data_IF_173148287169
#
_entry.id   IF_173148287169
#
_cell.length_a   1.000
_cell.length_b   1.000
_cell.length_c   1.000
_cell.angle_alpha   90.00
_cell.angle_beta   90.00
_cell.angle_gamma   90.00
#
_symmetry.space_group_name_H-M   'P 1'
#
loop_
_entity.id
_entity.type
_entity.pdbx_description
1 polymer ?
#
# COMPACT_ATOMS: atom_id res chain seq x y z
N UNK A 1 -20.40 -2.19 5.78
CA UNK A 1 -20.21 -0.67 5.86
C UNK A 1 -18.44 -0.35 5.97
N UNK A 2 -18.13 0.18 5.02
CA UNK A 2 -16.61 0.76 4.92
C UNK A 2 -16.16 1.41 6.22
N UNK A 3 -15.23 0.36 6.91
CA UNK A 3 -14.37 1.02 7.98
C UNK A 3 -13.30 1.87 7.73
N UNK A 4 -12.69 2.61 8.48
CA UNK A 4 -11.35 3.17 8.63
C UNK A 4 -10.48 2.47 9.36
N UNK A 5 -9.29 2.54 9.00
CA UNK A 5 -8.04 2.18 9.96
C UNK A 5 -6.71 2.81 9.40
N UNK A 6 -5.44 2.28 10.05
CA UNK A 6 -4.12 3.20 9.85
C UNK A 6 -3.15 2.27 9.47
N UNK A 7 -2.54 1.86 8.45
CA UNK A 7 -0.82 1.44 8.83
C UNK A 7 -0.04 2.49 9.87
N UNK A 8 0.60 1.91 10.53
CA UNK A 8 1.34 2.28 11.86
C UNK A 8 2.72 2.94 11.10
N UNK A 9 2.81 2.60 10.16
CA UNK A 9 3.37 2.85 8.92
C UNK A 9 3.62 4.43 8.63
N UNK A 10 2.40 5.01 8.44
CA UNK A 10 1.83 6.48 8.11
C UNK A 10 3.16 6.97 8.95
N UNK A 11 3.37 6.33 10.14
CA UNK A 11 3.99 7.31 11.37
C UNK A 11 5.24 7.11 11.38
N UNK A 12 6.05 6.39 10.51
CA UNK A 12 7.18 6.25 10.46
C UNK A 12 8.47 6.90 10.95
N UNK A 13 8.29 8.51 10.24
CA UNK A 13 9.38 9.19 10.95
C UNK A 13 9.16 9.79 12.25
N UNK A 14 8.13 10.00 13.03
CA UNK A 14 7.34 10.22 14.40
C UNK A 14 7.95 8.65 14.98
N UNK A 15 7.74 7.69 14.85
CA UNK A 15 8.58 6.95 15.17
C UNK A 15 10.18 6.80 15.41
N UNK A 16 10.77 7.27 13.92
CA UNK A 16 12.31 7.16 13.81
C UNK A 16 12.90 7.68 14.65
N UNK A 17 12.47 9.11 14.91
CA UNK A 17 13.03 10.53 15.63
C UNK A 17 12.26 10.30 17.67
N UNK A 18 11.31 9.33 17.84
CA UNK A 18 10.95 9.20 19.27
C UNK A 18 10.05 10.39 19.29
N UNK A 19 9.51 10.57 18.21
CA UNK A 19 8.10 11.84 19.17
C UNK A 19 7.02 10.64 18.83
N UNK A 20 6.92 9.74 18.72
CA UNK A 20 5.38 8.92 18.70
C UNK A 20 5.71 7.78 18.92
N UNK A 21 5.99 6.61 19.84
CA UNK A 21 5.81 5.40 20.00
C UNK A 21 4.33 4.69 19.30
N UNK A 22 4.60 3.21 19.43
CA UNK A 22 3.08 2.71 18.48
C UNK A 22 1.79 2.94 19.63
N UNK A 23 2.33 2.98 20.95
CA UNK A 23 0.99 3.12 21.91
C UNK A 23 0.74 4.71 21.59
N UNK A 24 1.27 5.55 21.43
CA UNK A 24 0.84 7.23 21.16
C UNK A 24 0.47 7.27 19.50
N UNK A 25 0.89 6.08 18.73
CA UNK A 25 -0.19 6.01 17.39
C UNK A 25 -1.40 5.66 17.77
N UNK A 26 -1.85 4.43 18.21
CA UNK A 26 -2.48 3.45 18.68
C UNK A 26 -3.82 4.70 19.28
N UNK A 27 -3.38 5.65 20.37
CA UNK A 27 -4.31 6.58 20.44
C UNK A 27 -4.89 7.90 19.71
N UNK A 28 -3.40 8.28 18.99
CA UNK A 28 -4.05 9.33 17.82
C UNK A 28 -5.17 8.54 17.14
N UNK A 29 -5.00 7.24 16.77
CA UNK A 29 -5.96 6.79 16.07
C UNK A 29 -7.06 6.63 15.95
N UNK A 30 -7.65 6.08 17.71
CA UNK A 30 -8.39 6.33 18.35
C UNK A 30 -9.31 7.61 18.83
N UNK A 31 -8.29 8.36 19.49
CA UNK A 31 -8.50 9.78 20.08
C UNK A 31 -9.19 10.87 19.26
N UNK A 32 -8.39 10.51 17.96
CA UNK A 32 -8.27 12.01 17.30
C UNK A 32 -9.23 11.52 16.07
N UNK A 33 -8.61 10.62 15.52
CA UNK A 33 -9.57 10.06 13.99
C UNK A 33 -10.78 9.05 14.30
N UNK A 34 -11.21 8.83 15.36
CA UNK A 34 -12.47 7.82 15.89
C UNK A 34 -12.13 6.82 14.92
N UNK A 35 -11.47 6.10 14.50
CA UNK A 35 -11.36 4.41 13.84
C UNK A 35 -10.81 3.75 14.81
N UNK A 36 -10.91 2.32 14.47
CA UNK A 36 -10.66 1.45 15.39
C UNK A 36 -9.67 0.28 14.44
N UNK A 37 -9.78 0.78 13.11
CA UNK A 37 -8.36 -0.43 12.38
C UNK A 37 -6.98 -0.20 12.64
N UNK A 38 -6.36 -1.32 12.93
CA UNK A 38 -4.72 -0.67 13.24
C UNK A 38 -4.48 -2.43 12.12
N UNK A 39 -3.73 -1.11 10.89
CA UNK A 39 -2.32 -1.93 10.47
C UNK A 39 -0.90 -1.80 10.98
N UNK A 40 -0.08 -2.74 10.63
CA UNK A 40 1.87 -2.64 11.33
C UNK A 40 2.26 -3.58 10.03
N UNK A 41 3.62 -2.68 10.00
CA UNK A 41 4.56 -4.14 9.05
C UNK A 41 5.58 -4.40 10.29
N UNK A 42 5.42 -5.69 9.94
CA UNK A 42 6.23 -6.46 11.14
C UNK A 42 7.43 -5.88 11.63
N UNK A 43 7.91 -6.09 11.70
CA UNK A 43 9.55 -5.84 12.39
C UNK A 43 9.85 -3.99 12.27
N UNK A 44 8.66 -3.45 11.82
CA UNK A 44 9.39 -1.43 12.13
C UNK A 44 8.16 -1.28 13.47
N UNK A 45 7.08 -1.99 13.88
CA UNK A 45 6.33 -2.16 15.25
C UNK A 45 7.13 -3.37 16.12
N UNK A 46 7.16 -4.90 15.81
CA UNK A 46 7.27 -5.89 16.45
C UNK A 46 8.80 -5.82 16.85
N UNK A 47 8.99 -5.43 18.56
CA UNK A 47 10.43 -5.70 18.88
C UNK A 47 10.63 -6.60 18.98
N UNK A 48 12.36 -7.20 18.34
CA UNK A 48 12.76 -8.73 18.48
C UNK A 48 11.79 -9.13 17.63
N UNK A 49 11.25 -8.85 16.47
CA UNK A 49 11.02 -9.84 15.20
C UNK A 49 11.54 -10.48 14.87
N UNK A 50 11.38 -11.99 14.02
CA UNK A 50 10.35 -12.70 14.43
C UNK A 50 9.56 -13.29 15.61
N UNK A 51 10.51 -12.85 16.74
CA UNK A 51 10.44 -13.86 17.85
C UNK A 51 9.96 -13.01 19.27
N UNK A 52 9.27 -11.69 18.77
CA UNK A 52 9.11 -11.24 20.01
C UNK A 52 8.51 -11.90 21.61
N UNK A 53 9.06 -11.12 22.72
CA UNK A 53 9.09 -11.38 24.20
C UNK A 53 7.06 -11.58 24.50
N UNK A 54 7.15 -12.45 25.15
CA UNK A 54 5.38 -12.48 26.01
C UNK A 54 5.34 -11.56 26.51
N UNK A 55 6.13 -10.43 26.92
CA UNK A 55 6.00 -9.37 27.74
C UNK A 55 5.56 -8.07 26.30
N UNK A 56 5.96 -8.36 25.11
CA UNK A 56 5.51 -7.46 24.38
C UNK A 56 4.26 -7.87 23.65
N UNK A 57 4.11 -9.26 23.60
CA UNK A 57 2.51 -9.52 23.30
C UNK A 57 1.60 -9.29 24.25
N UNK A 58 2.05 -9.38 25.82
CA UNK A 58 0.98 -9.00 26.25
C UNK A 58 0.33 -7.54 26.09
N UNK A 59 1.51 -6.68 26.57
CA UNK A 59 1.17 -5.66 26.86
C UNK A 59 0.60 -4.72 25.44
N UNK A 60 0.82 -4.97 24.07
CA UNK A 60 0.14 -5.42 22.79
C UNK A 60 -1.18 -5.41 22.70
N UNK A 61 -1.47 -6.52 23.09
CA UNK A 61 -3.07 -7.17 23.12
C UNK A 61 -3.53 -6.82 24.51
N UNK A 62 -3.24 -6.14 25.35
CA UNK A 62 -3.90 -5.42 26.71
C UNK A 62 -4.02 -3.75 26.01
N UNK A 63 -3.01 -3.53 25.54
CA UNK A 63 -3.42 -1.66 24.86
C UNK A 63 -4.49 -2.15 23.49
N UNK A 64 -4.29 -3.12 22.58
CA UNK A 64 -5.38 -3.33 21.86
C UNK A 64 -6.86 -3.23 22.39
N UNK A 65 -6.96 -3.75 23.41
CA UNK A 65 -8.07 -4.22 24.42
C UNK A 65 -8.69 -3.08 25.01
N UNK A 66 -7.70 -2.33 25.45
CA UNK A 66 -8.10 -1.36 26.42
C UNK A 66 -8.86 -0.19 25.70
N UNK A 67 -8.28 -0.06 24.21
CA UNK A 67 -8.44 1.40 23.34
C UNK A 67 -10.11 0.91 22.65
N UNK A 68 -10.23 -1.00 22.41
CA UNK A 68 -10.95 -1.25 21.44
C UNK A 68 -10.45 -1.60 20.40
N UNK A 69 -9.15 -1.60 20.07
CA UNK A 69 -8.86 -1.53 18.33
C UNK A 69 -9.21 -2.87 18.16
N UNK A 70 -9.29 -2.72 16.72
CA UNK A 70 -9.05 -4.38 15.80
C UNK A 70 -7.61 -4.47 15.20
N UNK A 71 -7.00 -5.69 15.58
CA UNK A 71 -5.51 -5.68 14.47
C UNK A 71 -6.29 -6.40 13.60
N UNK A 72 -6.29 -5.16 12.03
CA UNK A 72 -6.32 -5.91 10.88
C UNK A 72 -5.64 -6.21 9.86
N UNK A 73 -4.58 -6.02 9.63
CA UNK A 73 -3.38 -7.02 8.76
C UNK A 73 -1.90 -6.49 9.65
N UNK A 74 -1.05 -7.68 9.68
CA UNK A 74 0.06 -7.64 9.67
C UNK A 74 0.86 -7.46 8.08
N UNK A 75 1.14 -6.47 7.51
CA UNK A 75 2.16 -6.41 6.52
C UNK A 75 3.42 -7.30 6.70
N UNK A 76 3.79 -8.20 5.93
CA UNK A 76 5.14 -8.98 5.95
C UNK A 76 5.99 -8.31 4.51
N UNK A 77 7.18 -8.47 5.25
CA UNK A 77 8.18 -8.14 4.46
C UNK A 77 9.17 -9.22 4.11
N UNK A 78 8.61 -9.65 3.58
CA UNK A 78 9.59 -11.36 3.08
C UNK A 78 11.21 -11.09 2.94
N UNK A 79 11.81 -10.64 3.35
CA UNK A 79 13.58 -10.47 2.98
C UNK A 79 13.60 -11.89 2.61
N UNK A 80 14.01 -12.42 1.23
CA UNK A 80 14.82 -13.59 0.79
C UNK A 80 16.22 -13.51 0.90
N UNK A 81 16.36 -12.45 1.05
CA UNK A 81 18.55 -12.33 1.16
C UNK A 81 18.68 -12.36 2.60
N UNK A 82 18.13 -12.94 3.41
CA UNK A 82 18.84 -12.82 4.83
C UNK A 82 19.87 -13.85 5.08
N UNK A 83 19.68 -15.20 4.40
CA UNK A 83 20.96 -15.94 4.44
C UNK A 83 22.24 -15.41 3.98
N UNK A 84 23.33 -15.37 4.05
CA UNK A 84 24.76 -15.24 3.94
C UNK A 84 25.35 -16.39 2.37
N UNK A 85 24.82 -17.38 2.54
CA UNK A 85 25.61 -18.37 1.68
C UNK A 85 24.43 -18.77 0.36
N UNK A 86 22.78 -18.32 0.09
CA UNK A 86 21.83 -18.24 -0.44
C UNK A 86 20.58 -17.84 -0.50
N UNK A 87 20.09 -17.03 -1.38
CA UNK A 87 18.33 -16.64 -1.60
C UNK A 87 17.46 -17.72 -1.29
N UNK A 88 16.61 -17.68 -0.24
CA UNK A 88 15.59 -18.52 0.22
C UNK A 88 14.91 -18.94 -1.34
N UNK A 89 14.73 -20.43 -1.19
CA UNK A 89 13.71 -20.92 -1.62
C UNK A 89 12.49 -21.04 -1.45
N UNK A 90 11.46 -20.83 -2.55
CA UNK A 90 9.83 -21.03 -1.64
C UNK A 90 9.32 -21.72 -1.04
N UNK A 91 9.90 -22.74 -0.73
CA UNK A 91 9.86 -23.26 0.51
C UNK A 91 10.17 -22.97 1.78
N UNK A 92 11.57 -22.61 2.06
CA UNK A 92 11.99 -21.53 3.14
C UNK A 92 11.62 -20.17 3.28
N UNK A 93 10.81 -19.69 2.05
CA UNK A 93 10.10 -18.30 1.95
C UNK A 93 8.07 -18.53 2.72
N UNK A 94 7.93 -19.90 2.13
CA UNK A 94 6.41 -20.42 2.74
C UNK A 94 6.77 -20.96 4.11
N UNK A 95 8.10 -21.61 4.96
CA UNK A 95 7.68 -21.80 6.17
C UNK A 95 8.40 -20.46 7.24
N UNK A 96 8.53 -19.02 6.43
CA UNK A 96 8.78 -18.10 6.76
C UNK A 96 7.36 -17.30 7.19
N UNK A 97 6.79 -17.35 5.96
CA UNK A 97 5.10 -16.77 6.15
C UNK A 97 4.84 -17.60 6.87
N UNK A 98 4.51 -19.15 7.24
CA UNK A 98 3.83 -19.80 8.23
C UNK A 98 3.88 -19.26 9.31
N UNK A 99 5.30 -18.97 9.95
CA UNK A 99 5.34 -18.04 11.28
C UNK A 99 4.90 -16.81 11.55
N UNK A 100 4.81 -16.43 10.48
CA UNK A 100 4.54 -14.70 10.65
C UNK A 100 3.33 -14.87 10.60
N UNK A 101 2.16 -15.68 10.13
CA UNK A 101 0.60 -16.00 10.17
C UNK A 101 0.62 -16.47 11.82
N UNK A 102 0.87 -17.41 12.29
CA UNK A 102 0.99 -17.83 13.68
C UNK A 102 1.67 -16.73 14.56
N UNK A 103 2.47 -15.44 14.10
CA UNK A 103 2.48 -14.43 14.79
C UNK A 103 1.37 -13.43 14.70
N UNK A 104 0.90 -12.94 13.67
CA UNK A 104 -0.21 -12.34 13.70
C UNK A 104 -1.48 -12.99 14.26
N UNK A 105 -1.53 -14.24 14.27
CA UNK A 105 -2.53 -14.47 15.10
C UNK A 105 -2.34 -14.29 16.99
N UNK A 106 -1.30 -14.73 16.85
CA UNK A 106 -1.05 -14.28 18.60
C UNK A 106 -1.00 -13.02 18.67
N UNK A 107 -0.60 -12.03 17.72
CA UNK A 107 -1.45 -10.19 17.98
C UNK A 107 -3.21 -10.32 17.43
N UNK A 108 -3.65 -11.10 17.15
CA UNK A 108 -4.49 -11.19 17.07
C UNK A 108 -5.11 -10.32 15.89
N UNK A 109 -4.36 -10.32 14.91
CA UNK A 109 -4.75 -10.24 13.24
C UNK A 109 -5.31 -10.59 12.78
N UNK A 110 -6.36 -10.51 12.30
CA UNK A 110 -7.17 -11.22 10.74
C UNK A 110 -6.14 -11.44 9.38
N UNK A 111 -5.29 -10.49 9.37
CA UNK A 111 -5.19 -10.65 7.83
C UNK A 111 -3.57 -10.61 7.73
N UNK A 112 -2.75 -11.09 7.16
CA UNK A 112 -1.73 -11.18 6.53
C UNK A 112 -1.04 -10.34 5.09
N UNK A 113 -0.40 -9.10 4.71
CA UNK A 113 -0.31 -9.04 3.93
C UNK A 113 1.31 -9.52 3.14
N UNK A 114 0.98 -9.82 1.86
CA UNK A 114 2.43 -9.88 1.12
C UNK A 114 2.75 -9.53 0.36
N UNK A 115 3.37 -8.90 -0.39
CA UNK A 115 3.91 -7.78 -1.45
C UNK A 115 3.74 -8.14 -2.45
N UNK A 116 3.44 -7.43 -3.66
CA UNK A 116 2.87 -8.14 -5.12
C UNK A 116 3.95 -8.84 -5.65
N UNK A 117 5.26 -9.36 -5.24
CA UNK A 117 6.30 -9.65 -5.69
C UNK A 117 6.59 -11.20 -5.22
N UNK A 118 5.67 -11.46 -4.01
CA UNK A 118 5.48 -13.22 -2.81
C UNK A 118 5.18 -13.85 -4.37
N UNK A 119 5.85 -14.73 -4.50
CA UNK A 119 5.58 -16.12 -5.33
C UNK A 119 4.01 -16.63 -5.22
N UNK A 120 3.10 -17.36 -6.00
CA UNK A 120 1.52 -17.42 -5.83
C UNK A 120 1.81 -18.88 -5.02
N UNK A 121 3.07 -19.83 -5.39
CA UNK A 121 3.00 -21.41 -4.95
C UNK A 121 3.51 -20.85 -3.33
N UNK A 122 4.38 -19.72 -3.15
CA UNK A 122 4.48 -19.57 -1.33
C UNK A 122 3.82 -19.60 -1.03
N UNK A 123 2.34 -18.62 -1.70
CA UNK A 123 1.29 -18.55 -0.87
C UNK A 123 0.63 -19.85 -0.83
N UNK A 124 0.54 -20.56 -1.62
CA UNK A 124 -0.63 -21.92 -1.23
C UNK A 124 -0.14 -22.64 -1.03
N UNK A 125 1.61 -22.73 -0.40
CA UNK A 125 1.93 -23.74 0.70
C UNK A 125 2.26 -23.44 2.37
N UNK A 126 1.29 -21.67 2.00
CA UNK A 126 1.29 -21.55 3.57
C UNK A 126 -0.59 -21.66 4.17
N UNK A 127 -1.38 -22.19 2.88
CA UNK A 127 -2.74 -21.76 2.84
C UNK A 127 -3.12 -22.94 4.42
N UNK A 128 -3.15 -23.77 4.25
CA UNK A 128 -3.01 -25.19 5.32
C UNK A 128 -3.24 -24.32 6.71
N UNK A 129 -2.00 -23.22 6.82
CA UNK A 129 -1.38 -22.79 8.57
C UNK A 129 -2.18 -21.56 8.23
N UNK A 130 -2.72 -20.63 7.26
CA UNK A 130 -4.01 -19.61 7.22
C UNK A 130 -4.84 -20.21 7.65
N UNK A 131 -5.36 -21.62 7.41
CA UNK A 131 -6.87 -21.70 7.51
C UNK A 131 -6.61 -22.76 8.86
N UNK A 132 -5.49 -22.96 9.68
CA UNK A 132 -5.80 -23.14 11.38
C UNK A 132 -5.35 -21.98 11.60
N UNK A 133 -4.88 -21.39 11.95
CA UNK A 133 -4.68 -19.94 13.03
C UNK A 133 -6.35 -19.37 12.51
N UNK A 134 -7.17 -19.24 11.30
CA UNK A 134 -8.39 -18.38 10.93
C UNK A 134 -7.18 -16.68 10.82
N UNK A 135 -6.36 -16.90 9.82
CA UNK A 135 -5.66 -15.47 9.12
C UNK A 135 -5.56 -15.79 7.96
N UNK A 136 -6.32 -14.93 7.11
CA UNK A 136 -6.69 -14.67 5.82
C UNK A 136 -5.20 -14.12 5.17
N UNK A 137 -4.53 -14.83 3.92
CA UNK A 137 -3.48 -14.15 3.41
C UNK A 137 -3.98 -13.57 2.82
N UNK A 138 -3.97 -12.09 1.87
CA UNK A 138 -3.86 -10.77 1.30
C UNK A 138 -2.42 -10.75 0.45
N UNK A 139 -2.51 -10.69 -1.02
CA UNK A 139 -1.52 -10.45 -2.04
C UNK A 139 -2.18 -9.16 -2.21
N UNK A 140 -0.44 -8.38 -2.18
CA UNK A 140 -1.29 -6.71 -2.99
C UNK A 140 -0.90 -6.54 -4.00
N UNK A 141 -1.90 -5.54 -4.62
CA UNK A 141 -2.17 -5.50 -6.18
C UNK A 141 -1.40 -4.10 -5.68
N UNK A 142 -0.30 -3.71 -5.90
CA UNK A 142 1.00 -2.30 -6.10
C UNK A 142 0.69 -1.88 -7.43
N UNK A 143 0.57 -0.56 -7.58
CA UNK A 143 0.64 0.25 -8.81
C UNK A 143 2.56 -0.29 -9.26
N UNK A 144 2.50 -1.10 -10.80
CA UNK A 144 1.93 -0.36 -11.94
C UNK A 144 0.92 -1.89 -11.81
N UNK A 145 0.25 -2.77 -11.18
CA UNK A 145 -0.29 -3.98 -11.26
C UNK A 145 -1.86 -3.21 -11.69
N UNK A 146 -2.35 -3.81 -12.62
CA UNK A 146 -3.75 -3.89 -13.05
C UNK A 146 -4.74 -4.93 -12.19
N UNK A 147 -6.15 -4.49 -12.03
CA UNK A 147 -6.91 -5.39 -11.56
C UNK A 147 -6.98 -7.04 -12.69
N UNK A 148 -7.30 -6.04 -13.89
CA UNK A 148 -7.58 -6.83 -14.73
C UNK A 148 -6.52 -6.57 -15.54
N UNK A 149 -5.87 -7.49 -16.46
CA UNK A 149 -5.06 -7.46 -17.88
C UNK A 149 -5.77 -6.53 -19.15
N UNK A 150 -4.69 -5.75 -19.45
CA UNK A 150 -5.17 -4.78 -20.02
C UNK A 150 -3.87 -4.84 -21.24
N UNK A 151 -4.43 -4.43 -22.38
CA UNK A 151 -3.67 -4.74 -23.28
C UNK A 151 -2.59 -3.00 -23.67
N UNK A 152 -2.40 -2.46 -22.67
CA UNK A 152 -1.12 -0.96 -22.30
C UNK A 152 -0.07 -1.70 -22.44
N UNK A 153 0.62 -1.35 -23.17
CA UNK A 153 2.41 -1.78 -23.14
C UNK A 153 3.16 -1.54 -21.97
N UNK A 154 3.75 -2.59 -21.67
CA UNK A 154 4.37 -3.09 -20.51
C UNK A 154 5.99 -2.78 -20.80
N UNK A 155 6.86 -2.11 -19.82
CA UNK A 155 8.15 -2.14 -19.76
C UNK A 155 8.97 -3.55 -20.42
N UNK A 156 9.76 -3.52 -21.10
CA UNK A 156 10.70 -4.78 -21.14
C UNK A 156 11.91 -4.81 -20.33
N UNK A 157 11.99 -4.04 -19.71
CA UNK A 157 13.49 -3.75 -18.61
C UNK A 157 12.68 -3.48 -17.11
N UNK A 158 13.94 -3.19 -16.22
CA UNK A 158 13.05 -2.38 -15.04
C UNK A 158 13.07 -3.50 -14.43
N UNK A 159 12.42 -3.20 -13.52
CA UNK A 159 11.70 -3.76 -11.78
C UNK A 159 9.63 -4.19 -12.45
N UNK A 160 9.59 -3.38 -13.10
CA UNK A 160 8.21 -3.76 -13.57
C UNK A 160 8.32 -4.73 -15.06
N UNK A 161 9.05 -5.11 -15.29
CA UNK A 161 9.27 -5.86 -16.52
C UNK A 161 8.92 -7.32 -15.99
N UNK A 162 9.66 -7.42 -14.70
CA UNK A 162 9.55 -8.86 -13.80
C UNK A 162 8.14 -8.91 -12.97
N UNK A 163 7.58 -7.84 -13.01
CA UNK A 163 6.49 -8.41 -12.08
C UNK A 163 5.14 -9.39 -12.91
N UNK A 164 4.28 -10.25 -12.18
CA UNK A 164 2.88 -11.17 -12.71
C UNK A 164 2.23 -10.05 -12.83
N UNK A 165 1.71 -9.58 -14.15
CA UNK A 165 0.50 -8.64 -14.47
C UNK A 165 -0.85 -9.48 -14.07
N UNK A 166 -0.84 -11.16 -13.76
CA UNK A 166 -1.84 -11.87 -13.83
C UNK A 166 -1.84 -12.01 -12.56
N UNK A 167 -1.04 -11.50 -11.69
CA UNK A 167 -1.31 -11.76 -10.16
C UNK A 167 -2.85 -11.83 -9.40
N UNK A 168 -3.97 -10.88 -9.96
CA UNK A 168 -4.99 -11.08 -9.43
C UNK A 168 -5.94 -12.14 -9.73
N UNK A 169 -5.74 -12.57 -11.12
CA UNK A 169 -6.52 -13.94 -11.60
C UNK A 169 -5.60 -14.87 -10.65
N UNK A 170 -4.64 -15.14 -10.65
CA UNK A 170 -3.56 -15.97 -10.15
C UNK A 170 -4.43 -15.81 -8.37
N UNK A 171 -4.63 -15.47 -7.75
CA UNK A 171 -5.13 -15.31 -6.61
C UNK A 171 -6.69 -15.89 -6.83
N UNK A 172 -7.16 -15.15 -7.56
CA UNK A 172 -8.67 -16.00 -7.66
C UNK A 172 -9.25 -17.03 -7.98
N UNK A 173 -7.99 -17.80 -9.18
CA UNK A 173 -7.80 -18.96 -9.44
C UNK A 173 -7.40 -20.04 -8.01
N UNK A 174 -6.40 -19.62 -7.39
CA UNK A 174 -5.71 -20.27 -6.28
C UNK A 174 -7.67 -20.47 -5.28
N UNK A 175 -8.00 -19.62 -4.93
CA UNK A 175 -9.34 -19.30 -3.93
C UNK A 175 -10.54 -20.28 -4.48
N UNK A 176 -10.59 -20.36 -5.79
CA UNK A 176 -11.32 -21.31 -6.36
C UNK A 176 -11.31 -22.82 -6.55
N UNK A 177 -9.65 -22.77 -6.67
CA UNK A 177 -9.37 -23.96 -6.81
C UNK A 177 -9.51 -24.84 -5.63
N UNK A 178 -9.03 -24.23 -4.03
CA UNK A 178 -9.21 -24.59 -2.85
C UNK A 178 -10.41 -24.72 -2.32
N UNK A 179 -11.38 -23.77 -2.74
CA UNK A 179 -12.30 -23.53 -1.88
C UNK A 179 -11.85 -22.48 -0.75
N UNK A 180 -10.95 -22.18 -0.43
CA UNK A 180 -10.27 -21.41 0.98
C UNK A 180 -10.90 -20.22 0.69
N UNK A 181 -11.18 -19.68 1.80
CA UNK A 181 -11.94 -18.29 2.43
C UNK A 181 -10.44 -17.37 3.14
N UNK A 182 -9.12 -17.98 2.56
CA UNK A 182 -8.11 -17.76 3.69
C UNK A 182 -6.95 -17.34 2.65
N UNK A 183 -7.17 -16.91 1.46
CA UNK A 183 -6.65 -16.32 0.18
C UNK A 183 -7.18 -14.78 -0.21
N UNK A 184 -6.52 -14.20 -0.70
CA UNK A 184 -7.35 -12.73 -1.49
C UNK A 184 -6.38 -11.87 -1.47
N UNK A 185 -6.66 -10.55 -2.20
CA UNK A 185 -6.28 -9.72 -2.34
C UNK A 185 -6.22 -8.12 -1.49
N UNK A 186 -5.51 -7.41 -1.58
CA UNK A 186 -5.01 -6.30 -0.99
C UNK A 186 -5.18 -5.32 -1.91
N UNK A 187 -5.82 -4.45 -2.55
CA UNK A 187 -5.35 -3.37 -3.39
C UNK A 187 -5.02 -2.29 -2.53
N UNK A 188 -3.86 -1.79 -3.14
CA UNK A 188 -3.50 -0.26 -2.92
C UNK A 188 -4.30 0.42 -3.94
N UNK A 189 -4.48 1.52 -3.23
CA UNK A 189 -5.31 3.11 -3.89
C UNK A 189 -3.98 3.21 -4.84
N UNK A 190 -2.76 3.68 -4.63
CA UNK A 190 -1.92 3.80 -5.66
C UNK A 190 -2.21 3.77 -7.41
N UNK A 191 -3.04 2.36 -7.26
CA UNK A 191 -3.61 1.37 -8.81
C UNK A 191 -4.34 2.14 -9.12
N UNK A 192 -5.18 3.33 -8.85
CA UNK A 192 -5.94 4.63 -9.13
C UNK A 192 -5.43 5.68 -9.49
N UNK A 193 -4.32 5.77 -9.47
CA UNK A 193 -3.18 7.34 -9.60
C UNK A 193 -3.75 7.51 -10.71
N UNK A 194 -3.80 9.17 -11.10
CA UNK A 194 -4.42 9.84 -12.60
C UNK A 194 -3.01 10.82 -12.71
N UNK A 195 -2.64 11.27 -12.09
CA UNK A 195 -1.55 12.20 -12.28
C UNK A 195 0.17 11.90 -11.66
N UNK A 196 1.25 12.86 -11.86
CA UNK A 196 2.13 12.72 -11.17
C UNK A 196 2.29 13.24 -9.77
N UNK A 197 2.43 12.37 -8.86
CA UNK A 197 2.90 13.71 -7.60
C UNK A 197 3.33 14.64 -7.81
N UNK A 198 2.45 15.73 -7.20
CA UNK A 198 3.81 16.91 -7.26
C UNK A 198 4.85 16.72 -6.57
N UNK A 199 4.86 16.61 -5.19
CA UNK A 199 5.96 16.18 -4.53
C UNK A 199 6.88 15.69 -4.36
N UNK A 200 6.73 14.54 -5.56
CA UNK A 200 7.81 13.65 -6.01
C UNK A 200 8.51 14.25 -6.85
N UNK A 201 7.99 14.58 -8.33
CA UNK A 201 8.39 15.78 -8.98
C UNK A 201 9.18 17.10 -8.88
N UNK A 202 8.83 17.67 -7.40
CA UNK A 202 9.95 18.66 -6.92
C UNK A 202 11.09 17.71 -5.95
N UNK A 203 10.93 16.78 -5.46
CA UNK A 203 11.82 15.85 -5.26
C UNK A 203 12.99 15.71 -6.20
N UNK A 204 12.51 14.93 -7.21
CA UNK A 204 13.47 14.62 -8.45
C UNK A 204 14.09 15.64 -9.19
N UNK A 205 13.47 16.72 -9.22
CA UNK A 205 14.55 17.84 -9.43
C UNK A 205 15.37 18.57 -9.13
N UNK A 206 14.93 18.31 -7.80
CA UNK A 206 15.94 18.68 -6.58
C UNK A 206 17.31 17.32 -6.94
N UNK A 207 17.18 16.50 -7.05
CA UNK A 207 18.41 15.22 -7.31
C UNK A 207 19.00 15.24 -8.46
N UNK A 208 18.11 15.18 -9.74
CA UNK A 208 18.49 14.74 -11.08
C UNK A 208 18.96 15.85 -11.63
N UNK A 209 19.85 15.97 -12.72
CA UNK A 209 20.68 17.28 -13.41
C UNK A 209 20.79 16.60 -14.74
N UNK A 210 20.38 17.55 -15.76
CA UNK A 210 19.99 18.58 -15.52
C UNK A 210 18.10 18.56 -14.96
N UNK A 211 17.57 19.16 -14.18
CA UNK A 211 16.41 18.76 -13.99
C UNK A 211 14.93 19.25 -14.87
N UNK A 212 15.35 19.71 -16.39
CA UNK A 212 14.68 19.90 -17.11
C UNK A 212 14.53 18.52 -17.92
N UNK A 213 15.19 17.53 -17.30
CA UNK A 213 14.76 15.83 -18.09
C UNK A 213 13.15 15.45 -17.26
N UNK A 214 13.09 15.47 -16.02
CA UNK A 214 11.92 15.41 -15.66
C UNK A 214 10.64 15.85 -16.20
N UNK A 215 10.62 17.18 -16.19
CA UNK A 215 9.60 17.94 -17.09
C UNK A 215 9.68 17.42 -18.64
N UNK A 216 10.79 16.87 -19.28
CA UNK A 216 10.55 16.07 -20.45
C UNK A 216 9.94 14.69 -20.34
N UNK A 217 10.02 14.26 -19.54
CA UNK A 217 9.59 12.87 -19.28
C UNK A 217 8.53 13.21 -19.25
N UNK A 218 7.81 13.71 -18.67
CA UNK A 218 6.65 14.18 -18.09
C UNK A 218 5.41 14.77 -19.15
N UNK A 219 6.11 15.38 -19.85
CA UNK A 219 5.93 15.93 -21.71
C UNK A 219 5.34 14.92 -22.55
N UNK A 220 6.59 13.59 -22.72
CA UNK A 220 6.74 12.58 -23.04
C UNK A 220 6.00 11.56 -23.08
N UNK A 221 5.59 10.74 -21.82
CA UNK A 221 5.81 9.61 -21.50
C UNK A 221 4.26 9.33 -22.00
N UNK A 222 3.52 9.56 -22.41
CA UNK A 222 2.32 9.39 -23.26
C UNK A 222 2.42 8.97 -24.49
N UNK A 223 3.58 9.70 -25.33
CA UNK A 223 3.47 9.51 -27.06
C UNK A 223 4.69 8.45 -27.48
N UNK A 224 5.39 7.69 -26.21
CA UNK A 224 6.10 7.28 -26.55
C UNK A 224 5.74 5.50 -25.72
N UNK A 225 6.22 4.53 -25.81
CA UNK A 225 6.82 3.18 -25.74
C UNK A 225 7.71 3.72 -24.13
N UNK A 226 7.66 2.87 -22.97
CA UNK A 226 8.60 3.13 -22.04
C UNK A 226 9.94 3.17 -22.71
N UNK A 227 10.56 1.86 -23.25
CA UNK A 227 11.44 1.89 -23.72
C UNK A 227 12.17 2.86 -24.76
N UNK A 228 11.38 2.82 -25.57
CA UNK A 228 11.57 4.16 -26.28
C UNK A 228 11.84 5.78 -26.06
N UNK A 229 10.92 5.83 -24.68
CA UNK A 229 10.85 7.34 -24.26
C UNK A 229 12.78 7.23 -23.58
N UNK A 230 12.90 5.89 -22.54
CA UNK A 230 14.21 5.70 -22.45
C UNK A 230 15.57 6.12 -23.13
N UNK A 231 15.33 5.54 -24.34
CA UNK A 231 15.92 6.00 -25.32
C UNK A 231 16.21 7.22 -25.89
N UNK A 232 15.19 8.16 -25.98
CA UNK A 232 15.27 9.40 -26.54
C UNK A 232 15.41 10.14 -25.39
N UNK A 233 15.53 9.98 -24.26
CA UNK A 233 15.82 11.13 -23.29
C UNK A 233 17.50 10.11 -22.82
N UNK A 234 17.93 9.64 -23.18
CA UNK A 234 19.41 9.55 -23.30
C UNK A 234 19.57 10.23 -24.48
N UNK A 235 19.30 9.91 -25.46
CA UNK A 235 19.78 10.59 -27.12
C UNK A 235 19.72 12.65 -26.98
N UNK A 236 18.29 12.55 -25.99
CA UNK A 236 18.14 14.27 -25.72
C UNK A 236 19.59 14.72 -25.20
N UNK A 237 19.64 13.77 -23.80
CA UNK A 237 20.81 14.42 -22.30
C UNK A 237 21.38 13.30 -22.36
N UNK A 238 22.56 13.63 -23.14
CA UNK A 238 23.81 12.43 -23.17
C UNK A 238 24.67 12.85 -21.72
N UNK A 239 25.13 11.60 -21.65
CA UNK A 239 25.62 11.50 -20.05
C UNK A 239 24.99 11.87 -19.01
N UNK A 240 23.42 11.85 -18.71
CA UNK A 240 22.58 12.04 -17.71
C UNK A 240 23.06 11.08 -16.21
N UNK A 241 23.44 9.60 -16.96
CA UNK A 241 23.94 8.65 -15.91
C UNK A 241 22.51 8.06 -15.28
N UNK A 242 21.20 8.56 -15.88
CA UNK A 242 20.15 7.90 -15.36
C UNK A 242 19.87 6.32 -15.54
N UNK A 243 19.38 5.43 -14.95
CA UNK A 243 18.65 4.75 -14.98
C UNK A 243 17.27 4.42 -15.82
N UNK A 244 16.53 2.97 -15.92
CA UNK A 244 15.34 2.87 -16.69
C UNK A 244 14.36 3.36 -15.69
N UNK A 245 14.50 2.97 -14.07
CA UNK A 245 13.61 3.09 -13.20
C UNK A 245 13.04 5.00 -13.19
N UNK A 246 14.16 5.84 -14.00
CA UNK A 246 13.01 7.08 -14.11
C UNK A 246 12.28 6.93 -14.60
N UNK A 247 11.88 6.47 -15.65
CA UNK A 247 11.03 6.05 -17.03
C UNK A 247 9.82 5.41 -16.26
N UNK A 248 9.95 5.09 -15.75
CA UNK A 248 8.87 3.52 -15.14
C UNK A 248 8.39 4.82 -13.60
N UNK A 249 9.02 5.45 -13.45
CA UNK A 249 8.65 6.11 -12.04
C UNK A 249 7.92 7.47 -12.22
N UNK A 250 7.87 7.94 -13.49
CA UNK A 250 6.68 8.74 -13.95
C UNK A 250 6.03 8.24 -15.25
N UNK A 251 5.87 7.25 -15.57
CA UNK A 251 5.03 6.68 -16.31
C UNK A 251 4.13 5.53 -16.50
N UNK A 252 4.57 4.95 -15.17
CA UNK A 252 3.67 3.46 -15.06
C UNK A 252 2.74 3.43 -13.98
N UNK A 253 2.87 4.44 -13.12
CA UNK A 253 1.88 4.51 -12.12
C UNK A 253 0.44 5.01 -12.45
N UNK A 254 0.54 5.65 -13.22
CA UNK A 254 -0.96 6.57 -13.46
C UNK A 254 -1.76 5.79 -14.61
N UNK A 255 -3.13 5.49 -13.96
CA UNK A 255 -4.13 4.64 -14.73
C UNK A 255 -4.24 2.97 -14.50
N UNK A 256 -3.31 2.58 -14.34
CA UNK A 256 -2.08 1.31 -13.75
C UNK A 256 -4.12 0.48 -14.32
N UNK A 257 -5.16 0.38 -13.37
CA UNK A 257 -6.76 -0.38 -12.57
C UNK A 257 -7.75 0.67 -13.24
N UNK A 258 -8.64 0.37 -13.97
CA UNK A 258 -9.67 0.80 -13.85
C UNK A 258 -10.93 0.45 -12.45
N UNK A 259 -10.90 1.52 -11.91
CA UNK A 259 -12.20 1.83 -10.34
C UNK A 259 -13.06 0.53 -10.81
N UNK A 260 -13.46 0.57 -11.91
CA UNK A 260 -15.00 -0.67 -12.17
C UNK A 260 -14.46 -1.65 -12.28
N UNK A 261 -13.30 -2.44 -12.52
CA UNK A 261 -12.88 -3.50 -12.35
C UNK A 261 -12.74 -3.91 -10.58
N UNK A 262 -13.44 -3.29 -9.85
CA UNK A 262 -13.01 -3.89 -8.51
C UNK A 262 -14.09 -4.43 -8.37
N UNK A 263 -15.59 -4.50 -8.43
CA UNK A 263 -16.61 -4.92 -8.44
C UNK A 263 -16.70 -6.63 -8.70
N UNK A 264 -15.77 -7.00 -9.62
CA UNK A 264 -15.59 -8.17 -9.91
C UNK A 264 -14.85 -8.81 -8.88
N UNK A 265 -13.64 -8.26 -8.09
CA UNK A 265 -13.21 -8.92 -7.10
C UNK A 265 -13.47 -8.28 -5.62
N UNK A 266 -14.14 -7.82 -4.96
CA UNK A 266 -15.07 -7.40 -4.08
C UNK A 266 -15.11 -8.76 -2.86
N UNK A 267 -15.50 -10.20 -3.62
CA UNK A 267 -15.61 -10.97 -2.29
C UNK A 267 -14.35 -11.67 -2.33
N UNK A 268 -13.18 -11.11 -2.70
CA UNK A 268 -11.93 -11.63 -2.86
C UNK A 268 -11.18 -10.63 -1.78
N UNK A 269 -11.73 -9.59 -1.37
CA UNK A 269 -10.39 -8.69 -1.02
C UNK A 269 -10.41 -8.89 0.46
N UNK A 270 -9.05 -8.46 0.79
CA UNK A 270 -8.93 -8.74 2.67
C UNK A 270 -8.92 -7.38 3.35
N UNK A 271 -8.95 -6.41 2.80
CA UNK A 271 -8.25 -5.20 3.50
C UNK A 271 -7.77 -4.31 1.74
N UNK A 272 -8.14 -2.81 2.25
CA UNK A 272 -7.05 -2.02 1.36
C UNK A 272 -6.44 -1.24 2.24
N UNK A 273 -5.00 -0.78 1.16
CA UNK A 273 -4.05 0.21 1.50
C UNK A 273 -4.64 1.81 0.93
N UNK A 274 -5.09 2.23 1.87
CA UNK A 274 -5.07 3.42 1.33
C UNK A 274 -4.03 4.43 1.30
N UNK A 275 -3.69 4.30 0.21
CA UNK A 275 -2.06 4.70 -0.25
C UNK A 275 -2.35 6.36 -1.04
N UNK A 276 -1.41 7.25 -0.17
CA UNK A 276 -1.53 8.64 -0.33
C UNK A 276 -0.51 9.04 -0.17
N UNK A 277 0.14 10.37 -0.79
CA UNK A 277 0.81 11.13 -1.08
C UNK A 277 1.02 12.77 0.02
N UNK A 278 0.31 13.73 -0.49
CA UNK A 278 -0.12 14.99 -0.07
C UNK A 278 -1.60 14.92 -0.36
N UNK A 279 -2.05 15.66 0.64
CA UNK A 279 -3.03 16.04 1.01
C UNK A 279 -3.36 17.53 1.37
N UNK A 280 -4.32 18.23 0.14
CA UNK A 280 -4.34 19.39 -0.51
C UNK A 280 -6.20 19.58 0.08
N UNK A 281 -6.05 21.05 0.54
CA UNK A 281 -7.36 21.29 0.76
C UNK A 281 -8.05 21.54 -0.40
N UNK A 282 -9.55 21.64 -0.53
CA UNK A 282 -10.02 22.16 -1.89
C UNK A 282 -10.61 23.03 -2.07
N UNK A 283 -10.45 23.76 -3.13
CA UNK A 283 -10.59 25.18 -3.22
C UNK A 283 -11.52 25.40 -2.93
N UNK A 284 -12.35 26.75 -2.60
CA UNK A 284 -14.09 26.87 -2.22
C UNK A 284 -13.98 26.29 -0.83
N UNK A 285 -13.45 24.62 -0.19
CA UNK A 285 -14.39 24.02 0.91
C UNK A 285 -13.54 24.10 1.69
N UNK A 286 -12.99 24.73 3.01
CA UNK A 286 -11.98 24.84 4.32
C UNK A 286 -12.60 23.54 4.96
N UNK A 287 -11.26 22.74 5.23
CA UNK A 287 -11.18 21.71 6.12
C UNK A 287 -11.57 20.21 4.83
N UNK A 288 -12.13 20.57 3.80
CA UNK A 288 -12.21 19.22 3.28
C UNK A 288 -11.02 19.41 2.38
N UNK A 289 -10.30 18.24 2.01
CA UNK A 289 -9.43 17.50 1.49
C UNK A 289 -8.87 16.44 0.06
N UNK A 290 -8.03 16.38 -0.27
CA UNK A 290 -8.26 15.15 -1.31
C UNK A 290 -6.58 14.98 -1.91
N UNK A 291 -6.29 13.47 -2.06
CA UNK A 291 -5.15 14.05 -3.30
C UNK A 291 -5.31 13.56 -4.25
N UNK A 292 -4.46 15.21 -5.12
CA UNK A 292 -4.38 15.17 -6.30
C UNK A 292 -4.06 14.37 -7.67
N UNK A 293 -3.49 13.21 -6.72
CA UNK A 293 -2.63 12.33 -7.47
C UNK A 293 -3.80 11.15 -8.17
N UNK A 294 -4.46 10.65 -6.65
CA UNK A 294 -5.10 9.71 -7.16
C UNK A 294 -6.61 9.72 -6.90
N UNK A 295 -7.83 8.71 -7.29
CA UNK A 295 -8.71 8.69 -7.79
C UNK A 295 -9.64 8.05 -6.42
N UNK A 296 -10.00 8.78 -5.19
CA UNK A 296 -10.81 8.62 -4.26
C UNK A 296 -12.18 8.37 -4.74
N UNK A 297 -12.45 8.80 -5.11
CA UNK A 297 -14.16 9.01 -5.45
C UNK A 297 -14.78 8.19 -6.10
N UNK A 298 -14.09 7.78 -7.29
CA UNK A 298 -14.96 6.64 -7.81
C UNK A 298 -14.15 5.22 -7.49
N UNK A 299 -13.40 4.77 -6.85
CA UNK A 299 -13.32 3.54 -5.69
C UNK A 299 -14.19 3.44 -4.81
N UNK A 300 -14.74 4.52 -3.82
CA UNK A 300 -15.47 4.48 -2.73
C UNK A 300 -16.82 4.10 -2.74
N UNK A 301 -17.16 5.15 -4.18
CA UNK A 301 -18.72 5.00 -4.83
C UNK A 301 -18.77 3.48 -5.28
N UNK A 302 -17.72 2.90 -6.03
CA UNK A 302 -17.97 1.45 -6.46
C UNK A 302 -18.06 0.52 -5.35
N UNK A 303 -16.88 0.32 -3.97
CA UNK A 303 -17.10 -0.36 -3.10
C UNK A 303 -18.33 -0.26 -1.95
N UNK A 304 -18.89 1.02 -1.87
CA UNK A 304 -20.26 1.71 -1.09
C UNK A 304 -21.48 0.83 -2.16
N UNK A 305 -21.46 0.79 -3.31
CA UNK A 305 -22.52 0.36 -4.32
C UNK A 305 -22.90 -1.10 -4.37
N UNK A 306 -21.73 -1.44 -3.71
CA UNK A 306 -21.58 -3.57 -4.09
C UNK A 306 -21.29 -3.67 -2.44
N UNK A 307 -21.84 -3.00 -1.22
CA UNK A 307 -21.98 -3.48 -0.02
C UNK A 307 -20.53 -3.98 0.49
N UNK A 308 -19.66 -3.32 0.05
CA UNK A 308 -18.08 -3.78 0.36
C UNK A 308 -17.94 -3.33 1.88
N UNK A 309 -17.51 -4.65 2.83
CA UNK A 309 -17.62 -4.45 4.62
C UNK A 309 -16.08 -4.96 5.22
N UNK A 310 -15.46 -3.91 4.91
CA UNK A 310 -14.35 -4.22 4.82
C UNK A 310 -13.68 -3.08 5.19
N UNK A 311 -12.01 -2.99 5.74
CA UNK A 311 -11.38 -1.53 6.11
C UNK A 311 -10.15 -1.26 4.52
N UNK A 312 -10.40 0.35 4.94
CA UNK A 312 -9.06 1.05 3.92
C UNK A 312 -8.18 1.65 5.20
N UNK A 313 -7.58 0.97 5.07
CA UNK A 313 -5.79 1.92 6.44
C UNK A 313 -5.32 2.61 5.37
N UNK A 314 -5.69 3.45 6.05
CA UNK A 314 -4.54 4.77 5.34
C UNK A 314 -2.74 4.59 5.71
N UNK A 315 -2.19 4.83 4.53
CA UNK A 315 -0.71 3.98 4.45
C UNK A 315 -0.61 5.76 3.52
N UNK A 316 0.59 6.74 4.45
CA UNK A 316 1.08 7.60 3.66
C UNK A 316 2.38 7.18 3.60
N UNK A 317 2.92 8.00 2.25
CA UNK A 317 4.06 7.63 1.62
C UNK A 317 4.69 8.76 1.10
N UNK A 318 4.01 10.08 1.12
CA UNK A 318 4.66 11.49 0.84
C UNK A 318 5.78 11.90 1.53
N UNK A 319 6.15 11.17 2.87
CA UNK A 319 6.98 12.11 3.77
C UNK A 319 8.71 11.60 3.08
N UNK A 320 8.92 10.27 2.48
CA UNK A 320 9.81 10.46 1.48
C UNK A 320 10.37 11.46 0.86
N UNK A 321 9.65 12.22 0.17
CA UNK A 321 9.77 13.18 -0.94
C UNK A 321 10.10 14.43 -0.30
N UNK A 322 10.49 14.80 1.32
CA UNK A 322 10.93 15.42 1.62
C UNK A 322 11.92 15.37 3.03
N UNK A 323 12.67 14.55 3.20
CA UNK A 323 13.52 14.20 3.63
C UNK A 323 14.90 14.58 3.59
N UNK A 324 15.15 14.92 2.40
CA UNK A 324 16.36 15.60 1.71
C UNK A 324 16.59 17.09 2.44
N UNK A 325 15.49 17.57 2.81
CA UNK A 325 15.64 19.15 2.67
C UNK A 325 15.50 18.99 4.61
N UNK A 326 15.67 18.51 5.32
CA UNK A 326 16.38 18.17 6.81
C UNK A 326 15.17 18.66 7.82
N UNK A 327 15.35 18.00 8.92
CA UNK A 327 14.60 17.87 10.14
C UNK A 327 13.22 18.70 10.41
N UNK A 328 13.93 19.67 10.07
CA UNK A 328 13.24 21.37 10.55
C UNK A 328 11.80 21.51 9.20
N UNK A 329 12.18 19.99 8.17
CA UNK A 329 11.35 20.48 6.85
C UNK A 329 10.61 19.30 6.27
N UNK A 330 10.84 18.30 7.54
CA UNK A 330 9.89 16.76 7.35
C UNK A 330 8.29 17.12 7.04
N UNK A 331 7.41 16.42 7.07
CA UNK A 331 6.59 16.13 6.80
C UNK A 331 5.46 16.26 7.65
N UNK A 332 4.62 16.69 8.11
CA UNK A 332 3.45 16.38 9.30
C UNK A 332 2.62 15.32 8.94
N UNK A 333 3.25 14.31 9.11
CA UNK A 333 2.71 13.04 9.40
C UNK A 333 1.38 12.58 10.02
N UNK A 334 1.06 13.33 10.91
CA UNK A 334 -0.14 13.04 11.82
C UNK A 334 -1.00 14.06 11.20
N UNK A 335 -0.72 15.44 10.35
CA UNK A 335 -1.66 15.91 10.02
C UNK A 335 -1.81 15.49 9.00
N UNK A 336 -1.40 15.04 8.18
CA UNK A 336 -1.16 14.19 6.44
C UNK A 336 -2.62 13.34 6.98
N UNK A 337 -2.02 12.07 7.61
CA UNK A 337 -3.23 10.91 7.70
C UNK A 337 -4.28 12.04 8.80
N UNK A 338 -4.43 12.84 9.53
CA UNK A 338 -5.53 13.30 9.47
C UNK A 338 -6.72 14.07 8.53
N UNK A 339 -5.84 14.67 7.63
CA UNK A 339 -6.69 15.29 6.26
C UNK A 339 -6.99 14.11 5.35
N UNK A 340 -6.60 12.83 5.25
CA UNK A 340 -6.96 11.38 4.41
C UNK A 340 -8.11 11.11 5.52
N UNK A 341 -8.35 10.76 6.73
CA UNK A 341 -9.24 10.39 7.26
C UNK A 341 -10.60 11.27 7.45
N UNK A 342 -10.40 12.61 6.92
CA UNK A 342 -11.53 13.36 6.96
C UNK A 342 -12.28 13.02 5.52
N UNK A 343 -11.14 13.46 4.29
CA UNK A 343 -11.43 12.34 2.94
C UNK A 343 -12.26 11.43 3.17
N UNK A 344 -11.78 10.07 3.30
CA UNK A 344 -12.34 9.16 3.46
C UNK A 344 -13.87 9.51 4.37
N UNK A 345 -13.57 10.06 5.92
CA UNK A 345 -15.25 9.84 5.88
C UNK A 345 -16.05 10.37 5.23
N UNK A 346 -15.48 11.63 4.54
CA UNK A 346 -16.38 12.23 3.59
C UNK A 346 -16.93 11.80 2.47
N UNK A 347 -16.18 11.19 1.67
CA UNK A 347 -16.63 10.08 1.08
C UNK A 347 -17.43 9.17 1.20
N UNK A 348 -16.94 8.26 2.17
CA UNK A 348 -17.77 6.89 2.69
C UNK A 348 -19.33 7.27 3.10
N UNK A 349 -19.32 8.86 4.10
CA UNK A 349 -20.90 9.28 4.34
C UNK A 349 -21.96 9.86 2.88
N UNK A 350 -20.93 10.25 1.87
CA UNK A 350 -21.50 10.47 0.93
C UNK A 350 -22.26 9.73 -0.08
N UNK A 351 -21.64 8.34 -0.14
CA UNK A 351 -22.11 7.45 -0.99
C UNK A 351 -22.55 6.15 -0.43
N UNK A 352 -22.78 6.15 0.95
CA UNK A 352 -23.58 5.06 2.11
C UNK A 352 -24.65 5.83 2.00
N UNK A 353 -24.95 7.40 1.91
CA UNK A 353 -26.56 7.66 2.39
C UNK A 353 -26.95 7.69 0.95
N UNK A 354 -26.25 7.57 -0.09
CA UNK A 354 -27.42 7.52 -1.64
C UNK A 354 -28.14 5.99 -1.81
N UNK A 355 -27.46 4.78 -1.00
CA UNK A 355 -28.09 3.66 -0.87
C UNK A 355 -29.03 3.30 -0.65
N UNK A 356 -29.28 4.46 0.53
CA UNK A 356 -30.43 4.16 1.52
C UNK A 356 -31.85 5.37 1.11
N UNK A 357 -31.87 5.57 0.12
CA UNK A 357 -32.59 6.66 -0.32
C UNK A 357 -33.01 6.36 -1.52
#
# INVERSE_FOLDING_TARGET
MIKRGVSLYSYQQAQFFKQMSWKDQIVEVHDNLKCDGIEIIDESVIRDYPFPSEQFLFDWNNFMARYHMNAVTMDIYLDVHQFRDHVMTHREAAERLKNDIKLAAKLGFKNVRCLCLVPIDVIEMALDTAEKYDVRIGKEIHAPLPIKLSNKPRPTKGMAAALDYRMADQIIELAQKTGSRHVGLVPDFGIFQHSPIQISIDYEKRHIKPPEIIDWILENRFSYTFDELFDLMNEKFPGNGLGYGVVEHFGLHESSADPKDLADIIPYIVSFHGKFYQMTEIEGQPGCYEDKSINYEEPIRILCENGFDGYINSEYEGQRCQQDQGIANLADEVEEVRRHHEMLSRLIAKYSNCINS
#
